data_IF_415499323844
#
_entry.id   IF_415499323844
#
_cell.length_a   1.000
_cell.length_b   1.000
_cell.length_c   1.000
_cell.angle_alpha   90.00
_cell.angle_beta   90.00
_cell.angle_gamma   90.00
#
_symmetry.space_group_name_H-M   'P 1'
#
loop_
_entity.id
_entity.type
_entity.pdbx_description
1 polymer ?
#
# COMPACT_ATOMS: atom_id res chain seq x y z
N UNK A 1 -3.28 11.58 -7.63
CA UNK A 1 -2.51 10.88 -8.61
C UNK A 1 -3.45 10.30 -9.43
N UNK A 2 -4.44 8.99 -8.84
CA UNK A 2 -5.19 8.30 -9.58
C UNK A 2 -6.32 8.76 -11.30
N UNK A 3 -6.53 9.94 -10.46
CA UNK A 3 -6.97 10.23 -12.02
C UNK A 3 -6.37 10.74 -13.30
N UNK A 4 -4.74 11.04 -12.80
CA UNK A 4 -4.13 10.70 -14.33
C UNK A 4 -4.01 10.04 -14.81
N UNK A 5 -4.15 8.69 -14.34
CA UNK A 5 -3.81 7.37 -14.53
C UNK A 5 -4.99 7.17 -15.25
N UNK A 6 -6.25 7.44 -15.05
CA UNK A 6 -7.73 7.36 -15.59
C UNK A 6 -7.68 7.83 -16.83
N UNK A 7 -6.78 9.23 -17.09
CA UNK A 7 -6.71 10.18 -18.31
C UNK A 7 -5.98 9.30 -19.33
N UNK A 8 -4.54 9.02 -18.65
CA UNK A 8 -3.63 8.08 -19.84
C UNK A 8 -4.86 6.84 -19.98
N UNK A 9 -5.34 6.09 -19.05
CA UNK A 9 -5.88 4.57 -19.79
C UNK A 9 -7.14 5.71 -20.62
N UNK A 10 -8.25 6.47 -20.40
CA UNK A 10 -8.82 6.69 -21.68
C UNK A 10 -8.21 7.26 -22.52
N UNK A 11 -7.32 7.76 -23.12
CA UNK A 11 -6.03 8.04 -24.12
C UNK A 11 -5.94 6.90 -24.59
N UNK A 12 -5.14 5.69 -24.22
CA UNK A 12 -4.90 4.79 -24.33
C UNK A 12 -6.24 4.13 -25.43
N UNK A 13 -7.11 4.07 -24.97
CA UNK A 13 -8.37 3.16 -25.41
C UNK A 13 -8.73 3.68 -26.52
N UNK A 14 -9.53 5.15 -26.55
CA UNK A 14 -9.15 5.91 -27.91
C UNK A 14 -7.61 5.76 -29.18
N UNK A 15 -6.18 4.81 -28.69
CA UNK A 15 -5.59 4.65 -29.81
C UNK A 15 -4.87 5.76 -30.16
N UNK A 16 -4.52 6.60 -28.75
CA UNK A 16 -3.66 7.78 -29.40
C UNK A 16 -2.20 7.30 -28.53
N UNK A 17 -1.36 7.49 -29.41
CA UNK A 17 0.25 7.00 -28.73
C UNK A 17 0.75 7.62 -27.58
N UNK A 18 1.33 6.99 -26.77
CA UNK A 18 1.62 7.26 -25.58
C UNK A 18 2.57 8.67 -25.15
N UNK A 19 3.72 9.09 -26.04
CA UNK A 19 4.00 10.10 -26.55
C UNK A 19 3.18 11.37 -26.35
N UNK A 20 1.93 11.43 -27.85
CA UNK A 20 0.73 12.37 -28.01
C UNK A 20 0.13 12.34 -26.13
N UNK A 21 -0.20 11.21 -25.36
CA UNK A 21 -0.98 11.50 -24.21
C UNK A 21 -0.13 12.18 -23.54
N UNK A 22 1.02 11.99 -23.13
CA UNK A 22 1.93 12.87 -22.50
C UNK A 22 2.14 14.37 -22.83
N UNK A 23 2.55 14.54 -23.91
CA UNK A 23 2.51 15.94 -24.39
C UNK A 23 1.30 17.05 -24.24
N UNK A 24 0.43 16.07 -24.35
CA UNK A 24 -1.11 16.55 -24.45
C UNK A 24 -1.46 16.88 -22.56
N UNK A 25 -1.33 15.96 -21.64
CA UNK A 25 -1.24 16.42 -20.02
C UNK A 25 -0.27 17.37 -19.38
N UNK A 26 0.94 17.16 -20.42
CA UNK A 26 1.76 18.63 -19.86
C UNK A 26 1.36 19.68 -20.48
N UNK A 27 0.52 20.08 -21.67
CA UNK A 27 -0.18 21.10 -21.96
C UNK A 27 -1.37 21.63 -20.96
N UNK A 28 -1.97 20.53 -20.64
CA UNK A 28 -3.17 20.95 -19.62
C UNK A 28 -3.40 20.94 -18.37
N UNK A 29 -2.06 20.19 -17.80
CA UNK A 29 -1.80 20.23 -16.63
C UNK A 29 -0.61 20.30 -15.81
N UNK A 30 0.34 21.44 -17.00
CA UNK A 30 1.83 22.02 -16.45
C UNK A 30 2.51 21.16 -15.34
N UNK A 31 2.95 22.04 -14.84
CA UNK A 31 3.75 20.92 -13.72
C UNK A 31 3.06 20.20 -12.85
N UNK A 32 1.65 20.11 -12.84
CA UNK A 32 0.63 18.28 -11.97
C UNK A 32 0.83 17.25 -13.48
N UNK A 33 1.69 17.33 -14.25
CA UNK A 33 1.30 16.80 -14.98
C UNK A 33 2.34 15.19 -15.11
N UNK A 34 2.25 13.61 -15.28
CA UNK A 34 3.15 12.69 -14.74
C UNK A 34 4.41 13.37 -15.68
N UNK A 35 5.05 12.77 -15.25
CA UNK A 35 6.65 12.18 -16.09
C UNK A 35 6.62 11.77 -16.92
N UNK A 36 7.45 11.80 -18.16
CA UNK A 36 7.48 10.87 -19.15
C UNK A 36 7.74 9.35 -19.02
N UNK A 37 8.66 9.11 -17.87
CA UNK A 37 8.83 8.08 -17.51
C UNK A 37 7.76 7.39 -16.62
N UNK A 38 6.75 8.15 -16.26
CA UNK A 38 5.43 7.45 -15.34
C UNK A 38 4.50 7.32 -16.61
N UNK A 39 4.65 8.17 -17.75
CA UNK A 39 3.60 8.09 -18.87
C UNK A 39 3.72 6.42 -19.28
N UNK A 40 5.64 6.15 -19.73
CA UNK A 40 5.62 5.31 -20.00
C UNK A 40 5.63 4.10 -19.42
N UNK A 41 5.86 3.73 -18.22
CA UNK A 41 5.69 2.76 -17.29
C UNK A 41 3.76 2.44 -17.50
N UNK A 42 2.71 3.63 -17.24
CA UNK A 42 1.60 2.71 -17.25
C UNK A 42 1.06 2.72 -18.89
N UNK A 43 1.65 3.18 -20.37
CA UNK A 43 1.22 2.60 -21.52
C UNK A 43 2.14 1.35 -21.47
N UNK A 44 2.91 0.93 -20.94
CA UNK A 44 3.29 -0.23 -21.06
C UNK A 44 2.13 -0.99 -20.34
N UNK A 45 2.10 -0.83 -19.22
CA UNK A 45 0.94 -1.82 -18.60
C UNK A 45 -0.30 -2.06 -19.00
N UNK A 46 -0.73 -0.86 -19.65
CA UNK A 46 -1.98 -1.06 -20.33
C UNK A 46 -1.57 -1.86 -21.67
N UNK A 47 -0.65 -1.64 -22.27
CA UNK A 47 -0.14 -2.85 -23.52
C UNK A 47 0.12 -4.56 -23.06
N UNK A 48 0.15 -4.50 -21.97
CA UNK A 48 0.38 -5.80 -21.04
C UNK A 48 -1.47 -6.40 -21.00
N UNK A 49 -2.63 -5.38 -21.16
CA UNK A 49 -3.93 -5.69 -20.78
C UNK A 49 -3.74 -5.76 -18.97
N UNK A 50 -3.49 -5.01 -18.52
CA UNK A 50 -3.13 -4.56 -17.01
C UNK A 50 -3.67 -3.34 -17.10
N UNK A 51 -4.93 -3.31 -16.84
CA UNK A 51 -6.01 -1.79 -16.70
C UNK A 51 -6.41 -1.19 -15.76
N UNK A 52 -5.66 -1.86 -14.52
CA UNK A 52 -5.89 -1.47 -12.64
C UNK A 52 -5.07 0.01 -12.70
N UNK A 53 -5.60 0.80 -12.64
CA UNK A 53 -5.16 2.15 -12.52
C UNK A 53 -4.92 2.47 -10.90
N UNK A 54 -5.64 1.76 -10.17
CA UNK A 54 -5.19 1.63 -8.37
C UNK A 54 -3.51 1.69 -8.29
N UNK A 55 -3.23 2.25 -6.98
CA UNK A 55 -1.88 1.31 -6.44
C UNK A 55 -2.63 -0.12 -6.21
N UNK A 56 -1.41 -1.28 -6.38
CA UNK A 56 -1.66 -2.48 -5.59
C UNK A 56 -0.98 -2.40 -4.28
N UNK A 57 -2.19 -3.08 -3.14
CA UNK A 57 -1.50 -3.51 -2.15
C UNK A 57 0.01 -3.21 -1.79
N UNK A 58 0.90 -2.23 -1.22
CA UNK A 58 1.88 -2.47 -1.04
C UNK A 58 2.30 -3.65 -0.37
N UNK A 59 3.00 -4.41 -0.48
CA UNK A 59 3.88 -5.69 0.18
C UNK A 59 4.57 -4.45 1.26
N UNK A 60 3.58 -4.50 2.60
CA UNK A 60 4.73 -3.61 3.62
C UNK A 60 5.97 -4.90 4.01
N UNK A 61 6.88 -3.67 4.93
CA UNK A 61 7.59 -4.78 5.29
C UNK A 61 7.76 -6.08 5.98
N UNK A 62 8.07 -7.41 5.77
CA UNK A 62 7.90 -8.53 6.35
C UNK A 62 7.41 -8.61 7.59
N UNK A 63 6.53 -9.12 8.42
CA UNK A 63 6.30 -8.61 9.82
C UNK A 63 7.38 -9.23 10.73
N UNK A 64 8.13 -8.87 11.62
CA UNK A 64 8.77 -8.95 12.46
C UNK A 64 8.64 -10.39 12.96
N UNK A 65 7.31 -10.41 13.40
CA UNK A 65 6.46 -11.38 14.21
C UNK A 65 5.30 -12.04 13.44
N UNK A 66 4.51 -12.86 14.26
CA UNK A 66 3.04 -13.30 14.17
C UNK A 66 2.40 -12.90 14.62
N UNK A 67 1.12 -12.96 14.70
CA UNK A 67 0.12 -12.10 15.52
C UNK A 67 0.20 -13.28 16.44
N UNK A 68 -0.11 -14.61 16.44
CA UNK A 68 -0.46 -15.52 17.06
C UNK A 68 1.14 -15.71 18.05
N UNK A 69 1.82 -15.75 17.68
CA UNK A 69 3.61 -15.14 18.65
C UNK A 69 3.03 -14.54 19.73
N UNK A 70 2.43 -13.21 19.25
CA UNK A 70 2.20 -12.46 20.69
C UNK A 70 0.82 -12.91 21.19
N UNK A 71 0.02 -13.29 20.69
CA UNK A 71 -1.30 -14.24 21.31
C UNK A 71 -1.11 -15.04 22.35
N UNK A 72 -0.07 -16.00 21.82
CA UNK A 72 0.64 -17.11 22.88
C UNK A 72 1.42 -16.58 24.24
N UNK A 73 2.14 -15.25 23.78
CA UNK A 73 2.57 -14.50 25.48
C UNK A 73 1.31 -14.19 26.46
N UNK A 74 0.98 -13.35 25.27
CA UNK A 74 -0.44 -13.37 26.51
C UNK A 74 -1.68 -13.98 27.39
N UNK A 75 -1.83 -15.19 26.07
CA UNK A 75 -2.19 -16.26 26.87
C UNK A 75 -1.61 -17.09 27.89
N UNK A 76 -0.03 -16.57 28.34
CA UNK A 76 0.37 -17.57 29.05
C UNK A 76 0.61 -16.58 30.61
N UNK A 77 0.89 -14.90 29.98
CA UNK A 77 0.33 -14.10 31.23
C UNK A 77 0.04 -13.14 30.53
N UNK A 78 -1.30 -12.50 30.85
CA UNK A 78 -2.18 -11.29 30.29
C UNK A 78 -1.34 -10.14 31.00
N UNK A 79 -0.81 -9.74 31.89
CA UNK A 79 0.23 -9.21 32.79
C UNK A 79 1.64 -8.69 32.52
N UNK A 80 1.83 -8.61 31.23
CA UNK A 80 3.49 -8.57 30.56
C UNK A 80 3.22 -6.88 30.18
N UNK A 81 4.58 -6.37 30.51
CA UNK A 81 4.77 -5.09 29.96
C UNK A 81 5.07 -5.33 28.15
N UNK A 82 4.53 -4.44 28.07
CA UNK A 82 5.34 -4.11 26.56
C UNK A 82 7.07 -3.96 26.27
N UNK A 83 7.75 -4.11 27.62
CA UNK A 83 9.45 -4.15 27.77
C UNK A 83 9.44 -5.60 27.46
N UNK A 84 8.91 -6.93 28.42
CA UNK A 84 9.04 -8.07 28.17
C UNK A 84 8.92 -8.87 26.82
N UNK A 85 7.55 -7.90 26.40
CA UNK A 85 7.07 -8.65 25.07
C UNK A 85 8.38 -8.12 23.93
N UNK A 86 8.53 -7.20 24.08
CA UNK A 86 9.88 -6.84 22.96
C UNK A 86 10.78 -6.88 23.21
N UNK A 87 11.75 -7.44 24.09
CA UNK A 87 12.46 -8.43 24.06
C UNK A 87 12.21 -10.13 23.93
N UNK A 88 11.21 -10.48 24.13
CA UNK A 88 10.55 -11.86 23.82
C UNK A 88 10.89 -12.00 22.44
N UNK A 89 10.02 -10.72 21.58
CA UNK A 89 9.86 -10.99 20.31
C UNK A 89 11.16 -10.60 19.51
N UNK A 90 11.78 -9.87 20.22
CA UNK A 90 13.30 -9.24 19.78
C UNK A 90 12.77 -8.08 18.62
N UNK A 91 12.34 -7.17 18.98
CA UNK A 91 11.54 -6.49 18.36
C UNK A 91 11.11 -4.57 19.64
N UNK A 92 11.49 -3.64 18.97
CA UNK A 92 11.34 -2.69 19.78
C UNK A 92 9.87 -2.27 20.46
N UNK A 93 9.77 -2.06 21.54
CA UNK A 93 8.82 -1.93 22.42
C UNK A 93 6.94 -1.27 21.68
N UNK A 94 7.35 -0.32 20.83
CA UNK A 94 6.76 0.21 20.37
C UNK A 94 6.34 -0.18 18.91
N UNK A 95 6.82 -1.28 18.24
CA UNK A 95 6.16 -2.20 17.41
C UNK A 95 5.22 -3.12 18.23
N UNK A 96 5.46 -3.73 19.05
CA UNK A 96 4.54 -4.53 20.24
C UNK A 96 3.48 -3.63 20.32
N UNK A 97 3.47 -2.23 20.95
CA UNK A 97 2.34 -1.84 21.55
C UNK A 97 1.54 -1.28 19.89
N UNK A 98 1.84 -1.23 18.77
CA UNK A 98 0.88 -0.80 17.80
C UNK A 98 0.08 -2.22 17.64
N UNK A 99 1.09 -3.53 17.42
CA UNK A 99 0.35 -4.23 17.02
C UNK A 99 -0.70 -4.51 18.28
N UNK A 100 -0.26 -4.85 19.63
CA UNK A 100 -1.47 -5.01 20.47
C UNK A 100 -2.48 -3.63 20.49
N UNK A 101 -2.99 -3.06 19.91
CA UNK A 101 -3.81 -1.64 19.73
C UNK A 101 -4.56 -2.70 18.34
N UNK A 102 -3.47 -3.16 17.38
CA UNK A 102 -4.24 -3.73 16.09
C UNK A 102 -5.20 -4.66 16.55
N UNK A 103 -4.76 -5.67 17.31
CA UNK A 103 -5.04 -6.75 17.97
C UNK A 103 -6.78 -6.80 18.29
N UNK A 104 -6.68 -5.25 19.09
CA UNK A 104 -7.60 -5.25 20.24
C UNK A 104 -8.78 -4.49 19.22
N UNK A 105 -8.59 -3.69 18.02
CA UNK A 105 -9.37 -3.22 17.50
C UNK A 105 -9.74 -4.20 16.53
N UNK A 106 -9.30 -5.14 15.87
CA UNK A 106 -9.49 -6.14 14.76
C UNK A 106 -10.95 -7.36 15.80
N UNK A 107 -10.38 -7.56 17.03
CA UNK A 107 -11.52 -8.57 18.00
C UNK A 107 -12.77 -7.06 18.19
N UNK A 108 -12.71 -6.10 18.70
CA UNK A 108 -14.16 -4.90 18.77
C UNK A 108 -14.83 -4.87 17.64
N UNK A 109 -14.45 -5.38 16.40
CA UNK A 109 -15.20 -5.27 14.72
C UNK A 109 -15.41 -6.43 14.32
N UNK A 110 -15.16 -7.29 14.94
CA UNK A 110 -15.64 -8.64 14.51
C UNK A 110 -16.91 -9.43 15.30
N UNK A 111 -17.15 -8.40 16.28
CA UNK A 111 -18.59 -8.73 17.00
C UNK A 111 -19.61 -8.04 16.66
N UNK A 112 -20.18 -8.39 15.81
CA UNK A 112 -21.86 -7.92 14.85
C UNK A 112 -22.11 -8.81 14.15
#
# INVERSE_FOLDING_TARGET
>A
KQHLREVLLHYYLLKKCAGETCRLLVDVYGDHAPSETTCRYWSQRFKSGDFDVNDKERDGPPKKFQNEELEKLLDIDPCQTLEELSVALDVDRSTVGKRLHALVVVQKTGNW
#
